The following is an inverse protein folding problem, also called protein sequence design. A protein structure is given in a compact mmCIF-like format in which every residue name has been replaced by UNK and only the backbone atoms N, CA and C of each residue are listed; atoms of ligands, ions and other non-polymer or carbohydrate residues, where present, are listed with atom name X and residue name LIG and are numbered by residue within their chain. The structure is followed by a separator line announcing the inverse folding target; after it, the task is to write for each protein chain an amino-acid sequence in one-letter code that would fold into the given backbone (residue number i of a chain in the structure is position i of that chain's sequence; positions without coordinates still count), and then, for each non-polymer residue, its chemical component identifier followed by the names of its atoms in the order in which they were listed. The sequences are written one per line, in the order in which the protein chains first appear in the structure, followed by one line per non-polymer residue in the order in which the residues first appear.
data_IF_871244929888
#
_entry.id   IF_871244929888
#
_cell.length_a   1.000
_cell.length_b   1.000
_cell.length_c   1.000
_cell.angle_alpha   90.00
_cell.angle_beta   90.00
_cell.angle_gamma   90.00
#
_symmetry.space_group_name_H-M   'P 1'
#
loop_
_entity.id
_entity.type
_entity.pdbx_description
1 polymer ?
#
# COMPACT_ATOMS: atom_id res chain seq x y z
N UNK A 1 -47.51 -48.85 -1.92
CA UNK A 1 -46.33 -48.60 -0.61
C UNK A 1 -46.39 -47.45 -0.71
N UNK A 2 -47.29 -46.85 0.53
CA UNK A 2 -46.93 -45.72 1.17
C UNK A 2 -45.92 -45.19 2.43
N UNK A 3 -44.70 -44.44 1.00
CA UNK A 3 -44.11 -44.05 2.37
C UNK A 3 -44.41 -42.86 3.13
N UNK A 4 -44.62 -42.89 4.41
CA UNK A 4 -44.82 -42.07 5.56
C UNK A 4 -43.40 -41.17 5.51
N UNK A 5 -43.67 -39.95 5.06
CA UNK A 5 -42.51 -38.61 5.79
C UNK A 5 -42.65 -38.27 6.91
N UNK A 6 -41.92 -38.94 7.72
CA UNK A 6 -41.81 -38.26 9.02
C UNK A 6 -41.37 -36.79 9.39
N UNK A 7 -42.69 -36.52 9.83
CA UNK A 7 -42.11 -34.78 9.45
C UNK A 7 -41.27 -34.04 10.96
N UNK A 8 -40.83 -34.95 11.99
CA UNK A 8 -40.01 -34.87 12.80
C UNK A 8 -37.98 -34.00 12.57
N UNK A 9 -38.04 -34.12 11.64
CA UNK A 9 -36.60 -33.82 10.68
C UNK A 9 -36.57 -32.38 9.97
N UNK A 10 -37.59 -31.68 10.58
CA UNK A 10 -36.96 -30.37 10.40
C UNK A 10 -36.94 -28.94 11.56
N UNK A 11 -36.30 -29.29 11.88
CA UNK A 11 -35.69 -27.61 12.28
C UNK A 11 -34.81 -27.82 13.45
N UNK A 12 -33.53 -27.34 13.23
CA UNK A 12 -32.73 -27.23 14.02
C UNK A 12 -32.48 -25.98 14.01
N UNK A 13 -32.64 -25.57 15.59
CA UNK A 13 -33.00 -24.13 15.76
C UNK A 13 -31.77 -23.18 15.24
N UNK A 14 -32.43 -22.14 14.40
CA UNK A 14 -31.71 -21.03 13.95
C UNK A 14 -30.66 -19.76 15.17
N UNK A 15 -30.54 -20.49 16.00
CA UNK A 15 -29.84 -20.11 16.91
C UNK A 15 -28.63 -20.46 17.32
N UNK A 16 -28.03 -21.76 17.01
CA UNK A 16 -27.04 -22.10 17.04
C UNK A 16 -26.10 -21.70 16.04
N UNK A 17 -26.78 -20.80 15.02
CA UNK A 17 -25.43 -19.94 13.97
C UNK A 17 -25.52 -18.53 14.08
N UNK A 18 -25.40 -18.34 15.37
CA UNK A 18 -25.03 -16.75 15.69
C UNK A 18 -23.42 -16.84 16.38
N UNK A 19 -22.89 -16.58 15.71
CA UNK A 19 -21.24 -16.29 16.96
C UNK A 19 -21.83 -16.02 18.44
N UNK A 20 -21.40 -17.09 19.13
CA UNK A 20 -21.63 -16.17 20.71
C UNK A 20 -20.35 -15.20 20.66
N UNK A 21 -20.42 -13.84 21.08
CA UNK A 21 -19.34 -12.99 21.30
C UNK A 21 -19.34 -13.58 22.84
N UNK A 22 -18.16 -14.36 22.72
CA UNK A 22 -17.28 -14.98 24.55
C UNK A 22 -16.56 -13.38 24.59
N UNK A 23 -16.72 -12.57 25.67
CA UNK A 23 -15.84 -11.41 26.27
C UNK A 23 -14.89 -11.74 27.14
N UNK A 24 -13.87 -11.78 27.36
CA UNK A 24 -13.03 -12.36 27.39
C UNK A 24 -11.79 -12.80 27.20
N UNK A 25 -11.83 -13.61 26.23
CA UNK A 25 -10.89 -14.69 25.20
C UNK A 25 -10.02 -13.50 24.56
N UNK A 26 -9.01 -13.59 23.99
CA UNK A 26 -8.41 -13.17 22.91
C UNK A 26 -8.69 -13.05 21.74
N UNK A 27 -8.55 -11.70 21.27
CA UNK A 27 -9.71 -11.29 20.24
C UNK A 27 -8.36 -12.46 18.85
N UNK A 28 -9.29 -13.48 18.23
CA UNK A 28 -8.61 -13.98 17.01
C UNK A 28 -9.36 -13.10 15.69
N UNK A 29 -8.56 -12.58 14.91
CA UNK A 29 -9.20 -11.93 13.91
C UNK A 29 -8.75 -12.81 12.44
N UNK A 30 -10.03 -13.08 12.13
CA UNK A 30 -10.39 -13.56 10.92
C UNK A 30 -9.38 -12.82 9.98
N UNK A 31 -8.47 -13.64 9.25
CA UNK A 31 -7.34 -12.55 7.98
C UNK A 31 -8.11 -12.39 7.42
N UNK A 32 -7.95 -10.80 7.33
CA UNK A 32 -8.30 -10.09 6.02
C UNK A 32 -8.66 -10.68 4.36
N UNK A 33 -9.90 -10.89 4.36
CA UNK A 33 -9.66 -11.65 3.24
C UNK A 33 -9.18 -10.72 1.65
N UNK A 34 -8.58 -10.43 1.85
CA UNK A 34 -7.61 -8.98 1.24
C UNK A 34 -6.14 -9.29 1.14
N UNK A 35 -5.31 -10.32 0.64
CA UNK A 35 -3.79 -10.85 0.57
C UNK A 35 -3.02 -9.85 0.32
N UNK A 36 -2.03 -9.66 0.76
CA UNK A 36 -0.71 -8.68 0.25
C UNK A 36 -0.05 -8.97 -1.15
N UNK A 37 -0.51 -10.11 -1.58
CA UNK A 37 0.28 -11.14 -2.07
C UNK A 37 0.64 -9.91 -3.45
N UNK A 38 -0.29 -8.97 -4.20
CA UNK A 38 0.32 -8.36 -5.49
C UNK A 38 0.84 -7.36 -4.73
N UNK A 39 1.06 -7.16 -3.67
CA UNK A 39 2.52 -5.97 -3.47
C UNK A 39 3.79 -6.77 -2.93
N UNK A 40 4.60 -6.62 -4.03
CA UNK A 40 6.04 -6.89 -3.71
C UNK A 40 6.84 -5.36 -3.35
N UNK A 41 7.12 -5.76 -1.95
CA UNK A 41 8.43 -4.67 -1.76
C UNK A 41 9.62 -5.27 -2.29
N UNK A 42 10.39 -4.33 -2.56
CA UNK A 42 11.85 -4.60 -2.44
C UNK A 42 12.74 -4.77 -0.89
N UNK A 43 13.78 -5.07 -1.17
CA UNK A 43 14.19 -5.12 0.62
C UNK A 43 15.02 -3.86 1.01
N UNK A 44 15.22 -3.00 -0.05
CA UNK A 44 15.78 -2.00 -0.37
C UNK A 44 15.80 -0.96 -1.33
N UNK A 45 15.48 0.09 -0.92
CA UNK A 45 14.63 1.13 -1.57
C UNK A 45 16.36 2.67 -1.91
N UNK A 46 16.54 2.82 -2.68
CA UNK A 46 17.46 4.40 -3.14
C UNK A 46 16.70 5.19 -3.12
N UNK A 47 17.41 6.77 -3.18
CA UNK A 47 16.92 7.91 -3.38
C UNK A 47 16.57 7.44 -4.85
N UNK A 48 15.38 8.47 -5.40
CA UNK A 48 14.93 8.49 -7.21
C UNK A 48 15.67 10.32 -6.45
N UNK A 49 16.91 10.63 -7.69
CA UNK A 49 17.37 11.60 -8.39
C UNK A 49 17.36 11.74 -9.81
N UNK A 50 17.10 12.45 -10.83
CA UNK A 50 17.20 12.87 -11.84
C UNK A 50 16.83 11.49 -12.40
N UNK A 51 15.66 11.02 -12.38
CA UNK A 51 14.94 9.78 -13.55
C UNK A 51 15.64 8.35 -12.99
N UNK A 52 16.53 8.19 -12.00
CA UNK A 52 17.23 7.49 -11.07
C UNK A 52 16.95 6.84 -10.18
N UNK A 53 17.00 5.67 -9.71
CA UNK A 53 17.88 5.52 -8.24
C UNK A 53 19.12 5.56 -8.00
N UNK A 54 19.21 5.88 -7.21
CA UNK A 54 21.09 6.74 -6.51
C UNK A 54 21.15 5.80 -4.58
N UNK A 55 22.30 5.55 -4.52
CA UNK A 55 22.37 5.05 -3.10
C UNK A 55 22.13 6.62 -2.20
N UNK A 56 22.34 6.87 -1.33
CA UNK A 56 22.45 8.02 -0.13
C UNK A 56 23.92 8.06 -0.04
N UNK A 57 24.36 9.12 -0.24
CA UNK A 57 25.89 9.35 -0.20
C UNK A 57 27.12 8.80 1.50
N UNK A 58 25.86 8.95 2.43
CA UNK A 58 26.14 8.78 3.55
C UNK A 58 26.29 6.97 4.02
N UNK A 59 25.52 6.76 2.70
CA UNK A 59 25.21 4.37 3.30
C UNK A 59 24.19 4.38 3.71
N UNK A 60 23.67 5.38 4.53
CA UNK A 60 22.89 5.09 5.66
C UNK A 60 21.31 5.01 5.08
N UNK A 61 20.50 3.68 5.67
CA UNK A 61 19.30 3.51 5.95
C UNK A 61 18.62 3.56 7.01
N UNK A 62 17.10 3.22 7.02
CA UNK A 62 16.71 2.91 8.32
C UNK A 62 15.50 2.50 7.77
N UNK A 63 14.59 1.10 8.65
CA UNK A 63 14.13 0.33 8.73
C UNK A 63 12.41 0.61 8.55
N UNK A 64 11.52 0.50 7.47
CA UNK A 64 9.92 0.98 7.84
C UNK A 64 9.46 -0.30 8.56
N UNK A 65 8.57 -0.64 9.13
CA UNK A 65 7.89 -1.63 10.03
C UNK A 65 6.67 -1.66 9.62
N UNK A 66 5.49 -2.29 9.34
CA UNK A 66 4.49 -2.36 9.55
C UNK A 66 3.62 -2.08 11.04
N UNK A 67 3.32 -1.20 11.56
CA UNK A 67 2.69 -0.33 12.87
C UNK A 67 1.62 -1.69 13.45
N UNK A 68 0.83 -2.27 12.42
CA UNK A 68 0.04 -3.28 13.35
C UNK A 68 0.16 -4.50 13.61
N UNK A 69 1.47 -5.36 12.56
CA UNK A 69 2.66 -6.39 13.00
C UNK A 69 3.73 -6.10 13.27
N UNK A 70 4.05 -4.81 13.68
CA UNK A 70 5.65 -5.14 14.31
C UNK A 70 6.46 -5.83 13.15
N UNK A 71 6.00 -6.34 12.11
CA UNK A 71 7.21 -6.73 10.98
C UNK A 71 7.96 -5.54 10.19
N UNK A 72 8.79 -5.78 9.67
CA UNK A 72 10.00 -5.14 9.23
C UNK A 72 9.70 -5.25 7.31
N UNK A 73 9.30 -4.08 6.76
CA UNK A 73 9.15 -3.91 5.32
C UNK A 73 10.19 -4.02 4.94
N UNK A 74 10.83 -3.05 4.86
CA UNK A 74 11.69 -2.19 3.90
C UNK A 74 12.86 -1.91 4.49
N UNK A 75 14.09 -1.53 3.95
CA UNK A 75 14.93 -0.88 4.32
C UNK A 75 14.94 0.64 3.19
N UNK A 76 14.80 2.06 3.82
CA UNK A 76 14.89 3.27 2.96
C UNK A 76 16.44 4.19 3.24
N UNK A 77 16.64 4.80 2.22
CA UNK A 77 17.77 5.17 1.95
C UNK A 77 17.80 6.16 3.40
N UNK A 78 18.46 6.90 3.75
CA UNK A 78 18.68 8.30 4.70
C UNK A 78 19.06 8.98 4.30
N UNK A 79 18.56 10.13 3.27
CA UNK A 79 19.41 11.21 2.44
C UNK A 79 19.83 12.06 3.68
N UNK A 80 21.27 12.76 3.40
CA UNK A 80 21.50 13.73 3.98
C UNK A 80 21.82 15.15 3.18
N UNK A 81 22.27 16.20 3.89
CA UNK A 81 21.99 17.78 2.91
C UNK A 81 22.44 17.21 1.76
N UNK A 82 23.56 17.30 1.43
CA UNK A 82 24.03 16.81 0.03
C UNK A 82 23.08 16.08 -0.76
N UNK A 83 22.89 15.01 -0.75
CA UNK A 83 21.69 14.45 -1.28
C UNK A 83 20.40 15.22 -1.33
N UNK A 84 20.19 15.89 -0.44
CA UNK A 84 19.09 17.02 -0.95
C UNK A 84 19.35 18.24 -1.64
N UNK A 85 20.32 18.54 -2.00
CA UNK A 85 21.04 19.46 -2.40
C UNK A 85 21.28 19.17 -3.92
N UNK A 86 21.41 18.02 -4.07
CA UNK A 86 21.62 17.02 -5.93
C UNK A 86 20.27 16.93 -5.60
N UNK A 87 19.06 16.97 -4.93
CA UNK A 87 17.67 16.79 -5.99
C UNK A 87 16.97 17.77 -6.25
N UNK A 88 17.87 18.81 -5.09
CA UNK A 88 16.85 20.05 -5.52
C UNK A 88 17.76 20.38 -6.56
N UNK A 89 19.08 20.63 -6.93
CA UNK A 89 19.45 21.25 -8.25
C UNK A 89 19.06 20.41 -9.15
N UNK A 90 19.20 18.68 -9.22
CA UNK A 90 18.10 18.23 -10.65
C UNK A 90 16.94 18.31 -10.99
N UNK A 91 15.63 18.91 -9.43
CA UNK A 91 14.57 19.35 -9.96
C UNK A 91 14.64 20.85 -10.28
N UNK A 92 15.15 21.37 -10.44
CA UNK A 92 15.44 22.86 -10.75
C UNK A 92 16.10 22.95 -12.24
N UNK A 93 16.94 22.25 -12.61
CA UNK A 93 17.57 22.41 -14.27
C UNK A 93 16.05 21.26 -14.73
N UNK A 94 15.31 20.43 -14.53
CA UNK A 94 14.32 20.04 -14.99
C UNK A 94 13.31 20.85 -15.45
N UNK A 95 13.08 21.59 -14.38
CA UNK A 95 12.11 22.84 -14.33
C UNK A 95 12.40 23.84 -15.49
N UNK A 96 13.45 24.50 -15.37
CA UNK A 96 13.98 25.26 -16.36
C UNK A 96 14.57 24.91 -17.52
N UNK A 97 14.68 23.70 -17.97
CA UNK A 97 15.01 23.16 -18.87
C UNK A 97 13.66 22.60 -19.91
N UNK A 98 12.97 21.65 -19.07
CA UNK A 98 12.01 21.16 -19.89
C UNK A 98 10.99 21.41 -19.39
N UNK A 99 10.58 21.15 -18.21
CA UNK A 99 9.20 21.39 -18.04
C UNK A 99 8.60 22.83 -17.96
N UNK A 100 8.97 23.46 -17.59
CA UNK A 100 9.29 25.53 -17.76
C UNK A 100 8.30 25.71 -19.23
N UNK A 101 9.72 25.62 -20.19
CA UNK A 101 9.27 25.79 -21.45
C UNK A 101 8.05 24.85 -22.31
N UNK A 102 7.61 23.76 -21.65
CA UNK A 102 6.47 22.92 -22.50
C UNK A 102 5.31 23.38 -22.47
N UNK A 103 4.56 23.35 -23.52
CA UNK A 103 3.70 23.58 -23.76
C UNK A 103 2.41 23.44 -22.69
N UNK A 104 1.38 24.02 -22.11
CA UNK A 104 0.13 23.67 -21.22
C UNK A 104 -0.27 22.28 -21.94
N UNK A 105 -0.59 22.28 -23.10
CA UNK A 105 -1.15 20.96 -23.49
C UNK A 105 -0.45 20.29 -23.86
N UNK A 106 0.99 20.28 -23.68
CA UNK A 106 1.78 19.01 -23.77
C UNK A 106 2.28 18.37 -21.91
N UNK A 107 2.57 19.49 -21.00
CA UNK A 107 2.38 19.14 -19.64
C UNK A 107 0.81 18.37 -19.13
N UNK A 108 -0.30 18.84 -19.53
CA UNK A 108 -1.27 17.89 -20.00
C UNK A 108 -1.19 16.53 -19.89
N UNK A 109 -0.88 16.46 -21.18
CA UNK A 109 -0.64 14.69 -21.04
C UNK A 109 -0.32 14.03 -20.57
N UNK A 110 0.96 14.86 -19.93
CA UNK A 110 2.32 13.75 -18.66
C UNK A 110 1.38 13.98 -17.22
N UNK A 111 0.51 14.64 -17.04
CA UNK A 111 -0.39 14.64 -15.67
C UNK A 111 -1.74 13.47 -16.04
N UNK A 112 -2.13 13.09 -17.28
CA UNK A 112 -3.20 12.84 -17.66
C UNK A 112 -2.76 11.22 -17.92
N UNK A 113 -1.72 11.01 -18.26
CA UNK A 113 -0.98 9.62 -18.09
C UNK A 113 -0.87 9.32 -16.58
N UNK A 114 0.17 10.54 -15.80
CA UNK A 114 0.32 10.26 -13.99
C UNK A 114 -0.86 10.01 -13.31
N UNK A 115 -2.33 10.25 -13.82
CA UNK A 115 -3.44 10.01 -13.17
C UNK A 115 -3.51 8.49 -13.28
N UNK A 116 -3.92 8.56 -15.12
CA UNK A 116 -3.97 7.25 -15.31
C UNK A 116 -3.08 5.92 -14.61
N UNK A 117 -2.01 6.20 -14.58
CA UNK A 117 -1.01 5.42 -14.01
C UNK A 117 -1.74 4.96 -12.50
N UNK A 118 -1.68 6.10 -11.75
CA UNK A 118 -2.23 5.63 -9.92
C UNK A 118 -3.42 4.96 -10.12
N UNK A 119 -4.59 5.47 -10.82
CA UNK A 119 -5.69 4.48 -11.54
C UNK A 119 -5.86 2.93 -11.63
N UNK A 120 -4.60 2.91 -12.34
CA UNK A 120 -4.35 1.84 -12.82
C UNK A 120 -3.79 0.54 -11.72
N UNK A 121 -2.73 1.12 -10.54
CA UNK A 121 -2.42 1.04 -9.59
C UNK A 121 -2.56 1.12 -8.57
N UNK A 122 -3.94 1.65 -8.34
CA UNK A 122 -4.53 2.22 -7.22
C UNK A 122 -4.64 0.80 -6.03
N UNK A 123 -4.83 0.17 -6.06
CA UNK A 123 -5.24 -1.53 -5.25
C UNK A 123 -3.62 -1.50 -4.54
N UNK A 124 -2.55 -1.39 -5.54
CA UNK A 124 -1.33 -1.78 -4.88
C UNK A 124 -0.73 -0.19 -4.17
N UNK A 125 -1.08 0.80 -4.41
CA UNK A 125 -0.10 2.13 -3.38
C UNK A 125 -1.55 2.10 -2.35
N UNK A 126 -2.64 1.59 -2.73
CA UNK A 126 -3.70 1.72 -1.03
C UNK A 126 -2.99 0.54 0.24
N UNK A 127 -2.70 -0.74 -0.97
CA UNK A 127 -2.21 -1.69 0.09
C UNK A 127 -0.62 -1.31 0.84
N UNK A 128 0.37 -0.50 0.04
CA UNK A 128 1.74 0.23 0.68
C UNK A 128 1.44 1.11 1.30
N UNK A 129 0.36 1.86 1.06
CA UNK A 129 -0.09 3.04 2.39
C UNK A 129 -0.68 2.33 3.32
N UNK A 130 -1.37 1.52 3.14
CA UNK A 130 -1.84 0.31 4.58
C UNK A 130 -0.57 0.35 5.36
N UNK A 131 0.11 -0.64 4.81
CA UNK A 131 1.19 -1.48 5.27
C UNK A 131 2.39 -0.36 6.29
N UNK A 132 2.84 0.77 5.58
CA UNK A 132 3.61 1.75 5.68
C UNK A 132 3.13 2.54 7.31
N UNK A 133 2.16 2.88 6.88
CA UNK A 133 1.04 3.98 7.59
C UNK A 133 0.25 3.51 8.64
N UNK A 134 -0.45 2.16 8.36
CA UNK A 134 -1.40 1.70 9.55
C UNK A 134 -3.05 1.89 9.28
N UNK A 135 -2.99 2.92 8.07
CA UNK A 135 -4.31 3.41 7.71
C UNK A 135 -5.09 2.24 7.56
N UNK A 136 -6.41 2.80 7.58
CA UNK A 136 -7.35 1.46 6.99
C UNK A 136 -7.17 1.67 5.35
N UNK A 137 -7.40 0.55 5.01
CA UNK A 137 -7.56 0.41 3.48
C UNK A 137 -8.52 1.05 2.93
N UNK A 138 -9.64 1.15 3.31
CA UNK A 138 -11.07 1.76 2.75
C UNK A 138 -10.58 3.17 2.68
N UNK A 139 -9.93 3.96 3.45
CA UNK A 139 -9.45 5.28 3.44
C UNK A 139 -7.88 5.18 2.43
N UNK A 140 -7.59 4.30 2.08
CA UNK A 140 -5.87 4.25 1.29
C UNK A 140 -6.56 4.44 -0.12
N UNK A 141 -8.31 4.02 -0.61
CA UNK A 141 -8.54 3.84 -1.52
C UNK A 141 -9.05 5.42 -2.58
#
# INVERSE_FOLDING_TARGET
MSETIDPAAAAQPAEELRPRLVFGERWVYDPAPQGTEHVRLAERYGLFVDGRFVPPRSRRHFATTNPATEEHLAEVAHAGPADVELAVAAARKAQERVWGPMSPRDRSRYLFRLARLIQERSRELACVETLDGGKPIRESR
#
